data_IF_945401500942
#
_entry.id   IF_945401500942
#
_cell.length_a   1.000
_cell.length_b   1.000
_cell.length_c   1.000
_cell.angle_alpha   90.00
_cell.angle_beta   90.00
_cell.angle_gamma   90.00
#
_symmetry.space_group_name_H-M   'P 1'
#
loop_
_entity.id
_entity.type
_entity.pdbx_description
1 polymer ?
#
# COMPACT_ATOMS: atom_id res chain seq x y z
N UNK A 1 10.25 -38.98 -14.04
CA UNK A 1 9.69 -38.94 -13.53
C UNK A 1 10.10 -38.94 -12.01
N UNK A 2 9.82 -37.72 -11.11
CA UNK A 2 11.24 -37.28 -9.96
C UNK A 2 10.65 -38.35 -9.16
N UNK A 3 11.67 -38.52 -8.50
CA UNK A 3 12.01 -39.37 -6.69
C UNK A 3 12.36 -38.31 -5.64
N UNK A 4 11.52 -37.99 -4.84
CA UNK A 4 12.04 -36.88 -3.65
C UNK A 4 11.64 -38.01 -2.86
N UNK A 5 13.42 -39.19 -2.56
CA UNK A 5 13.35 -39.27 -1.20
C UNK A 5 13.80 -37.88 0.29
N UNK A 6 12.72 -37.79 1.02
CA UNK A 6 12.98 -37.58 1.57
C UNK A 6 13.10 -38.55 3.05
N UNK A 7 14.28 -39.21 3.48
CA UNK A 7 14.83 -39.83 4.69
C UNK A 7 14.85 -38.86 5.60
N UNK A 8 14.45 -39.91 6.49
CA UNK A 8 14.16 -40.12 8.32
C UNK A 8 13.31 -39.18 8.89
N UNK A 9 12.22 -39.59 9.86
CA UNK A 9 11.48 -38.73 10.62
C UNK A 9 10.34 -37.84 9.75
N UNK A 10 9.62 -38.10 8.90
CA UNK A 10 8.51 -37.48 8.18
C UNK A 10 7.34 -37.51 9.61
N UNK A 11 7.23 -36.18 10.00
CA UNK A 11 5.81 -36.07 10.85
C UNK A 11 4.50 -36.37 9.90
N UNK A 12 4.00 -37.43 10.63
CA UNK A 12 2.94 -38.19 9.45
C UNK A 12 1.17 -36.85 9.47
N UNK A 13 0.91 -36.62 8.52
CA UNK A 13 -0.12 -35.33 8.55
C UNK A 13 -1.39 -36.50 7.81
N UNK A 14 -2.82 -35.84 7.77
CA UNK A 14 -3.87 -36.93 6.97
C UNK A 14 -4.71 -35.29 6.61
N UNK A 15 -5.15 -35.83 5.26
CA UNK A 15 -6.18 -34.79 5.19
C UNK A 15 -7.80 -35.45 5.59
N UNK A 16 -8.58 -34.26 5.49
CA UNK A 16 -9.81 -34.54 6.02
C UNK A 16 -10.53 -34.30 4.81
N UNK A 17 -12.03 -34.85 4.65
CA UNK A 17 -12.87 -34.60 3.40
C UNK A 17 -13.63 -33.33 3.68
N UNK A 18 -14.43 -32.73 2.82
CA UNK A 18 -15.34 -31.83 3.05
C UNK A 18 -16.67 -32.40 2.68
N UNK A 19 -17.67 -31.65 2.70
CA UNK A 19 -19.52 -32.54 2.78
C UNK A 19 -19.52 -33.23 1.33
N UNK A 20 -18.33 -33.12 0.42
CA UNK A 20 -18.95 -33.73 -0.72
C UNK A 20 -18.23 -35.13 -0.54
N UNK A 21 -17.32 -35.22 0.43
CA UNK A 21 -16.54 -36.22 0.64
C UNK A 21 -14.40 -36.16 -0.50
N UNK A 22 -14.59 -35.05 -0.45
CA UNK A 22 -13.57 -34.53 -1.47
C UNK A 22 -12.27 -33.87 -0.55
N UNK A 23 -11.37 -33.77 -0.86
CA UNK A 23 -10.11 -33.23 -0.45
C UNK A 23 -10.31 -31.86 -1.09
N UNK A 24 -9.70 -30.83 -0.26
CA UNK A 24 -9.61 -29.33 -0.90
C UNK A 24 -7.86 -29.42 -0.15
N UNK A 25 -7.43 -28.46 -1.26
CA UNK A 25 -6.02 -28.01 -0.86
C UNK A 25 -6.29 -26.88 -0.95
N UNK A 26 -6.16 -26.12 -0.10
CA UNK A 26 -5.72 -23.99 -0.13
C UNK A 26 -4.59 -23.98 -0.19
N UNK A 27 -3.85 -22.98 -0.60
CA UNK A 27 -2.62 -22.35 -0.76
C UNK A 27 -2.53 -21.19 0.15
N UNK A 28 -1.66 -21.64 0.90
CA UNK A 28 -1.09 -21.01 2.15
C UNK A 28 0.45 -20.32 2.14
N UNK A 29 0.63 -19.75 2.85
CA UNK A 29 2.05 -18.60 3.06
C UNK A 29 2.66 -19.46 4.23
N UNK A 30 3.93 -20.24 4.36
CA UNK A 30 4.77 -20.51 4.78
C UNK A 30 5.51 -19.55 5.45
N UNK A 31 5.15 -19.43 7.26
CA UNK A 31 5.10 -17.93 8.19
C UNK A 31 7.11 -18.12 8.04
N UNK A 32 7.71 -17.56 8.82
CA UNK A 32 9.19 -17.90 9.30
C UNK A 32 9.02 -18.46 10.87
N UNK A 33 9.74 -19.31 11.26
CA UNK A 33 10.02 -19.81 12.29
C UNK A 33 10.23 -18.38 13.89
N UNK A 34 10.96 -17.35 13.77
CA UNK A 34 10.74 -16.26 14.24
C UNK A 34 9.70 -15.82 14.30
N UNK A 35 8.48 -15.51 13.40
CA UNK A 35 7.36 -14.97 13.60
C UNK A 35 6.19 -16.38 14.05
N UNK A 36 6.83 -17.84 14.15
CA UNK A 36 6.09 -18.58 14.89
C UNK A 36 6.27 -18.64 15.97
N UNK A 37 7.33 -18.31 16.73
CA UNK A 37 8.15 -18.31 17.90
C UNK A 37 7.76 -16.71 18.95
N UNK A 38 7.49 -15.63 17.60
CA UNK A 38 6.42 -14.69 18.92
C UNK A 38 5.37 -14.95 18.78
N UNK A 39 4.11 -15.74 18.27
CA UNK A 39 3.21 -15.98 18.36
C UNK A 39 2.99 -17.36 19.51
N UNK A 40 4.11 -17.93 19.75
CA UNK A 40 3.59 -18.47 20.80
C UNK A 40 4.02 -18.33 22.11
N UNK A 41 4.80 -17.17 22.08
CA UNK A 41 5.62 -16.42 23.43
C UNK A 41 4.02 -15.05 23.53
N UNK A 42 3.03 -15.71 23.45
CA UNK A 42 2.01 -14.38 24.16
C UNK A 42 2.67 -13.61 25.37
N UNK A 43 2.37 -12.71 25.53
CA UNK A 43 3.10 -11.65 26.10
C UNK A 43 2.54 -11.97 28.00
N UNK A 44 2.15 -13.36 27.75
CA UNK A 44 2.34 -13.65 29.72
C UNK A 44 3.54 -13.73 30.28
N UNK A 45 4.85 -14.13 29.23
CA UNK A 45 5.71 -14.70 29.91
C UNK A 45 6.86 -13.53 30.58
N UNK A 46 6.26 -12.11 30.46
CA UNK A 46 7.27 -11.23 31.34
C UNK A 46 6.60 -10.54 32.46
N UNK A 47 6.44 -11.56 33.24
CA UNK A 47 5.73 -11.52 35.15
C UNK A 47 7.14 -12.50 35.32
N UNK A 48 7.80 -11.61 35.27
CA UNK A 48 9.10 -12.40 36.12
C UNK A 48 10.60 -11.97 35.90
N UNK A 49 10.82 -10.42 35.51
CA UNK A 49 12.25 -10.14 36.07
C UNK A 49 12.99 -8.40 35.51
N UNK A 50 12.04 -8.09 36.45
CA UNK A 50 12.48 -6.47 36.68
C UNK A 50 12.80 -6.79 38.30
N UNK A 51 14.22 -6.70 38.06
CA UNK A 51 14.81 -6.84 39.78
C UNK A 51 14.62 -5.30 40.10
N UNK A 52 14.30 -5.26 40.90
CA UNK A 52 14.12 -3.69 42.05
C UNK A 52 15.49 -2.91 41.58
N UNK A 53 15.58 -1.87 41.85
CA UNK A 53 16.28 -1.06 43.10
C UNK A 53 15.89 -0.29 43.52
N UNK A 54 16.14 -0.11 44.92
CA UNK A 54 15.37 0.50 46.48
C UNK A 54 15.33 1.71 46.69
N UNK A 55 14.46 2.60 46.54
CA UNK A 55 14.17 3.48 47.25
C UNK A 55 13.13 4.32 47.11
N UNK A 56 12.34 5.28 47.82
CA UNK A 56 12.22 4.94 49.94
C UNK A 56 10.53 5.65 49.68
N UNK A 57 10.51 5.69 50.61
CA UNK A 57 8.90 5.92 51.96
C UNK A 57 7.74 6.36 51.56
N UNK A 58 6.52 6.17 52.09
CA UNK A 58 5.44 7.27 52.03
C UNK A 58 4.30 6.36 52.14
N UNK A 59 3.72 6.18 53.44
CA UNK A 59 2.50 6.29 53.72
C UNK A 59 1.47 5.57 53.24
N UNK A 60 0.52 4.22 53.18
CA UNK A 60 -0.51 3.72 53.34
C UNK A 60 -1.41 4.68 54.04
N UNK A 61 -2.99 4.35 54.35
CA UNK A 61 -3.98 3.55 53.20
C UNK A 61 -5.33 4.51 52.62
N UNK A 62 -5.76 4.13 51.63
CA UNK A 62 -7.64 4.18 51.76
C UNK A 62 -7.94 4.03 50.33
N UNK A 63 -8.31 2.91 49.84
CA UNK A 63 -9.72 2.40 48.96
C UNK A 63 -9.86 3.38 47.64
N UNK A 64 -10.33 2.60 46.20
CA UNK A 64 -11.41 2.69 45.67
C UNK A 64 -11.77 1.39 45.29
N UNK A 65 -13.28 1.53 45.47
CA UNK A 65 -13.76 0.72 45.09
C UNK A 65 -14.96 1.35 44.22
N UNK A 66 -14.66 1.59 42.92
CA UNK A 66 -15.68 2.02 41.86
C UNK A 66 -15.54 1.11 40.66
N UNK A 67 -16.35 0.84 40.45
CA UNK A 67 -16.52 0.43 38.93
C UNK A 67 -15.60 0.13 37.47
N UNK A 68 -15.34 -1.13 36.73
CA UNK A 68 -14.90 -0.85 35.48
C UNK A 68 -14.69 -2.48 35.09
N UNK A 69 -15.67 -2.86 34.35
CA UNK A 69 -15.84 -4.17 33.71
C UNK A 69 -15.29 -3.61 32.26
N UNK A 70 -14.05 -4.08 31.94
CA UNK A 70 -13.70 -4.33 30.38
C UNK A 70 -14.17 -4.80 29.55
N UNK A 71 -15.40 -4.21 28.92
CA UNK A 71 -16.01 -4.64 27.50
C UNK A 71 -14.70 -4.82 26.66
N UNK A 72 -15.02 -6.42 26.44
CA UNK A 72 -14.33 -7.36 25.14
C UNK A 72 -15.14 -6.47 24.14
N UNK A 73 -13.89 -5.75 22.78
CA UNK A 73 -14.36 -5.38 21.63
C UNK A 73 -14.64 -6.83 20.61
N UNK A 74 -15.27 -7.59 20.83
CA UNK A 74 -15.98 -8.95 20.23
C UNK A 74 -15.32 -8.64 18.37
N UNK A 75 -14.80 -10.11 18.11
CA UNK A 75 -14.04 -9.83 16.81
C UNK A 75 -15.53 -9.42 15.79
N UNK A 76 -15.02 -8.56 14.92
CA UNK A 76 -15.48 -8.86 13.39
C UNK A 76 -15.07 -7.28 12.74
N UNK A 77 -14.04 -7.48 12.60
CA UNK A 77 -13.03 -6.59 11.91
C UNK A 77 -12.71 -6.59 10.25
N UNK A 78 -12.34 -8.30 10.49
CA UNK A 78 -12.03 -8.85 9.00
C UNK A 78 -12.42 -8.83 7.72
N UNK A 79 -13.69 -8.89 7.35
CA UNK A 79 -14.41 -8.62 6.39
C UNK A 79 -14.59 -7.34 5.80
N UNK A 80 -14.76 -6.47 6.51
CA UNK A 80 -15.04 -4.54 6.71
C UNK A 80 -13.83 -4.47 5.99
N UNK A 81 -12.31 -4.63 6.35
CA UNK A 81 -11.04 -4.35 6.44
C UNK A 81 -10.75 -4.78 4.30
N UNK A 82 -10.99 -6.27 4.15
CA UNK A 82 -11.08 -7.04 2.93
C UNK A 82 -12.23 -6.08 1.92
N UNK A 83 -13.69 -5.84 2.45
CA UNK A 83 -13.93 -5.53 1.12
C UNK A 83 -13.52 -3.78 1.23
N UNK A 84 -13.17 -2.96 2.15
CA UNK A 84 -12.26 -1.68 2.21
C UNK A 84 -11.86 -1.94 1.01
N UNK A 85 -10.37 -2.89 1.44
CA UNK A 85 -9.08 -2.43 0.79
C UNK A 85 -9.65 -3.27 -0.95
N UNK A 86 -10.52 -4.07 -1.11
CA UNK A 86 -11.00 -4.82 -3.01
C UNK A 86 -11.55 -3.52 -3.30
N UNK A 87 -12.18 -2.57 -2.76
CA UNK A 87 -12.54 -1.59 -3.13
C UNK A 87 -11.91 -0.42 -3.38
N UNK A 88 -11.08 0.00 -2.63
CA UNK A 88 -9.90 1.12 -2.35
C UNK A 88 -8.97 1.26 -3.70
N UNK A 89 -8.83 0.03 -3.76
CA UNK A 89 -7.18 -0.64 -4.80
C UNK A 89 -8.03 0.35 -6.55
N UNK A 90 -8.98 -0.25 -6.79
CA UNK A 90 -9.56 0.19 -7.78
C UNK A 90 -10.04 1.42 -8.10
N UNK A 91 -10.56 1.92 -6.37
CA UNK A 91 -11.00 3.70 -6.83
C UNK A 91 -9.65 4.64 -6.77
N UNK A 92 -8.64 3.89 -6.05
CA UNK A 92 -7.33 4.77 -6.48
C UNK A 92 -6.69 4.88 -7.84
N UNK A 93 -7.06 3.37 -8.46
CA UNK A 93 -5.80 3.24 -9.97
C UNK A 93 -7.10 4.43 -11.21
N UNK A 94 -7.60 4.25 -10.80
CA UNK A 94 -8.71 5.53 -11.64
C UNK A 94 -9.11 6.86 -11.33
N UNK A 95 -8.79 6.88 -10.06
CA UNK A 95 -8.28 8.36 -9.75
C UNK A 95 -7.36 8.85 -10.27
N UNK A 96 -6.08 7.44 -10.36
CA UNK A 96 -4.72 8.25 -10.98
C UNK A 96 -5.02 7.96 -12.25
N UNK A 97 -5.52 7.16 -12.79
CA UNK A 97 -5.30 7.07 -14.13
C UNK A 97 -6.39 8.90 -14.78
N UNK A 98 -7.49 9.21 -14.33
CA UNK A 98 -8.14 10.48 -13.98
C UNK A 98 -6.83 11.85 -14.62
N UNK A 99 -6.16 11.87 -13.16
CA UNK A 99 -5.02 12.51 -13.41
C UNK A 99 -3.90 12.71 -14.29
N UNK A 100 -3.90 11.22 -14.85
CA UNK A 100 -2.66 11.23 -15.62
C UNK A 100 -2.91 11.49 -17.23
N UNK A 101 -4.36 11.67 -17.42
CA UNK A 101 -5.40 11.54 -18.88
C UNK A 101 -5.42 13.20 -18.70
N UNK A 102 -5.95 13.93 -17.34
CA UNK A 102 -5.58 15.62 -17.37
C UNK A 102 -4.55 16.09 -17.44
N UNK A 103 -3.13 15.79 -17.33
CA UNK A 103 -1.92 16.05 -17.47
C UNK A 103 -1.21 16.21 -18.70
N UNK A 104 -1.75 14.71 -19.42
CA UNK A 104 -1.80 14.93 -20.93
C UNK A 104 -2.43 15.56 -21.92
N UNK A 105 -3.75 16.09 -21.25
CA UNK A 105 -4.39 16.60 -21.97
C UNK A 105 -4.27 18.05 -21.95
N UNK A 106 -3.49 18.77 -20.45
CA UNK A 106 -3.33 19.97 -20.74
C UNK A 106 -1.67 20.49 -21.28
N UNK A 107 -1.02 18.89 -21.52
CA UNK A 107 0.23 19.38 -22.29
C UNK A 107 0.14 19.59 -23.50
N UNK A 108 -0.98 18.73 -23.84
CA UNK A 108 -1.12 18.57 -25.59
C UNK A 108 -1.75 20.14 -25.71
N UNK A 109 -2.59 20.81 -25.13
CA UNK A 109 -3.16 21.97 -25.26
C UNK A 109 -1.74 23.17 -25.24
N UNK A 110 -0.97 22.67 -24.60
CA UNK A 110 0.47 23.77 -24.32
C UNK A 110 0.93 23.90 -25.39
N UNK A 111 1.36 22.83 -25.96
CA UNK A 111 1.94 22.16 -26.99
C UNK A 111 1.60 22.94 -28.29
N UNK A 112 0.69 22.42 -28.41
CA UNK A 112 -0.64 23.43 -29.73
C UNK A 112 -0.03 25.13 -29.70
N UNK A 113 -0.52 25.33 -28.52
CA UNK A 113 -0.62 26.69 -28.54
C UNK A 113 1.37 27.24 -28.49
N UNK A 114 2.13 26.52 -27.85
CA UNK A 114 3.57 26.95 -27.95
C UNK A 114 3.52 26.74 -29.80
N UNK A 115 3.48 25.40 -30.22
CA UNK A 115 3.48 25.41 -31.65
C UNK A 115 2.72 26.24 -32.34
N UNK A 116 1.78 27.21 -32.38
CA UNK A 116 0.56 28.01 -33.08
C UNK A 116 1.69 29.18 -32.92
N UNK A 117 2.03 29.49 -31.96
CA UNK A 117 3.27 30.72 -31.48
C UNK A 117 4.46 30.93 -32.38
N UNK A 118 5.16 29.40 -32.28
CA UNK A 118 6.35 29.63 -32.93
C UNK A 118 6.02 30.07 -34.66
N UNK A 119 4.68 29.38 -35.23
CA UNK A 119 4.20 29.55 -36.38
C UNK A 119 4.02 30.86 -36.71
N UNK A 120 2.91 31.49 -35.79
CA UNK A 120 3.03 33.23 -36.07
C UNK A 120 4.10 33.68 -36.07
N UNK A 121 5.01 33.66 -35.11
CA UNK A 121 6.08 34.42 -34.92
C UNK A 121 6.91 34.08 -36.13
N UNK A 122 7.37 33.18 -36.71
CA UNK A 122 8.11 32.22 -37.93
C UNK A 122 7.40 33.49 -39.26
N UNK A 123 6.07 33.20 -39.21
CA UNK A 123 5.29 33.84 -40.36
C UNK A 123 5.70 35.40 -40.11
N UNK A 124 5.43 36.16 -39.62
CA UNK A 124 6.16 37.41 -38.70
C UNK A 124 7.01 38.20 -39.24
N UNK A 125 8.16 37.20 -38.63
CA UNK A 125 9.93 37.67 -39.42
C UNK A 125 9.56 37.38 -41.14
N UNK A 126 9.29 36.36 -41.23
CA UNK A 126 8.98 35.88 -43.20
C UNK A 126 8.45 37.53 -43.32
N UNK A 127 7.20 38.14 -43.04
CA UNK A 127 6.69 39.44 -43.44
C UNK A 127 7.68 40.48 -43.56
N UNK A 128 8.48 40.95 -42.57
CA UNK A 128 9.18 41.82 -42.15
C UNK A 128 10.43 41.25 -43.25
N UNK A 129 10.78 40.25 -43.23
CA UNK A 129 12.25 39.95 -44.44
C UNK A 129 11.82 40.54 -45.78
N UNK A 130 10.31 39.27 -46.27
CA UNK A 130 10.10 40.07 -47.48
C UNK A 130 9.27 41.55 -47.62
N UNK A 131 9.54 42.17 -46.43
CA UNK A 131 9.39 43.31 -46.94
C UNK A 131 10.79 44.67 -46.98
N UNK A 132 11.43 44.36 -46.08
CA UNK A 132 12.82 44.78 -46.04
C UNK A 132 13.88 44.09 -47.53
N UNK A 133 13.20 42.92 -48.37
CA UNK A 133 14.28 42.37 -49.50
C UNK A 133 13.91 43.79 -50.35
N UNK A 134 12.06 44.10 -50.60
CA UNK A 134 11.26 45.21 -51.47
C UNK A 134 11.57 46.71 -51.48
N UNK A 135 12.50 46.80 -50.14
CA UNK A 135 12.89 48.17 -50.10
C UNK A 135 13.87 47.96 -50.86
N UNK A 136 15.07 47.28 -50.59
CA UNK A 136 16.13 47.09 -50.91
C UNK A 136 15.95 46.88 -52.44
N UNK A 137 15.20 46.08 -53.23
CA UNK A 137 15.39 45.77 -54.97
C UNK A 137 14.65 47.46 -55.15
N UNK A 138 13.70 48.24 -54.60
CA UNK A 138 13.31 49.11 -54.89
C UNK A 138 14.52 50.71 -54.55
N UNK A 139 15.51 50.51 -54.25
CA UNK A 139 16.46 51.09 -53.57
C UNK A 139 18.01 51.37 -54.93
N UNK A 140 17.82 50.12 -55.76
CA UNK A 140 18.64 49.60 -56.50
C UNK A 140 18.10 50.30 -58.13
#
# INVERSE_FOLDING_TARGET
MGGSESSHGGRKVSFGLDERERVRVLQGIRLSEDVVNRMKESPQSKRDNQRSPHSSNGMAPSSPAAEGKPKSPTGTKSADHFLSVCLWHPCRYEREQALVQEELLRLAKREREAASEALNTALQRERDNAHEERQRVAQL
#
